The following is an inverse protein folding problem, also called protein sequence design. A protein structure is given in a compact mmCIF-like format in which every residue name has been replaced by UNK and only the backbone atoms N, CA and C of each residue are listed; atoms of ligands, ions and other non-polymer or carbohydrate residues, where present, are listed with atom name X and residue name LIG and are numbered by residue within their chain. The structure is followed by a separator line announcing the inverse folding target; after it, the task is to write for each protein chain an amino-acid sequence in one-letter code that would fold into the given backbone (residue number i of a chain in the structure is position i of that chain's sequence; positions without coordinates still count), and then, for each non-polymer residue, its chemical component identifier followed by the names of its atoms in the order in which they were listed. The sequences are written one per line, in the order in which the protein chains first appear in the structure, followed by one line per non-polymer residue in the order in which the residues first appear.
data_IF_176271821245
#
_entry.id   IF_176271821245
#
_cell.length_a   1.000
_cell.length_b   1.000
_cell.length_c   1.000
_cell.angle_alpha   90.00
_cell.angle_beta   90.00
_cell.angle_gamma   90.00
#
_symmetry.space_group_name_H-M   'P 1'
#
loop_
_entity.id
_entity.type
_entity.pdbx_description
1 polymer ?
#
# COMPACT_ATOMS: atom_id res chain seq x y z
N UNK A 1 19.39 -15.97 11.69
CA UNK A 1 18.18 -15.81 10.58
C UNK A 1 17.00 -15.74 11.17
N UNK A 2 16.30 -15.05 11.39
CA UNK A 2 14.54 -15.02 11.71
C UNK A 2 14.26 -15.47 10.55
N UNK A 3 12.27 -15.73 11.01
CA UNK A 3 11.85 -15.86 10.31
C UNK A 3 11.37 -15.10 8.96
N UNK A 4 11.17 -13.84 9.58
CA UNK A 4 11.17 -12.68 8.77
C UNK A 4 11.97 -11.90 8.10
N UNK A 5 13.25 -12.17 8.01
CA UNK A 5 14.73 -12.37 7.34
C UNK A 5 14.10 -13.20 6.05
N UNK A 6 14.22 -14.32 6.34
CA UNK A 6 13.96 -15.55 5.79
C UNK A 6 12.59 -15.07 4.34
N UNK A 7 11.79 -14.43 4.96
CA UNK A 7 10.94 -14.30 4.20
C UNK A 7 11.00 -13.25 3.04
N UNK A 8 11.42 -12.62 3.23
CA UNK A 8 12.38 -11.17 2.68
C UNK A 8 13.14 -11.74 1.64
N UNK A 9 14.05 -12.40 1.95
CA UNK A 9 14.86 -13.58 1.08
C UNK A 9 14.35 -13.89 -0.45
N UNK A 10 12.89 -14.58 0.24
CA UNK A 10 12.15 -15.35 -1.14
C UNK A 10 11.45 -14.38 -1.43
N UNK A 11 10.93 -13.25 -1.09
CA UNK A 11 10.32 -12.45 -1.45
C UNK A 11 11.40 -11.64 -3.31
N UNK A 12 12.57 -10.91 -2.65
CA UNK A 12 13.58 -10.89 -3.39
C UNK A 12 14.17 -11.40 -4.01
N UNK A 13 14.16 -12.81 -4.25
CA UNK A 13 14.36 -13.51 -5.28
C UNK A 13 12.82 -14.08 -6.18
N UNK A 14 11.71 -13.54 -5.79
CA UNK A 14 10.64 -13.67 -6.80
C UNK A 14 10.73 -12.58 -7.71
N UNK A 15 11.04 -11.65 -6.86
CA UNK A 15 11.06 -9.93 -7.63
C UNK A 15 12.43 -10.28 -8.86
N UNK A 16 13.54 -10.68 -8.66
CA UNK A 16 14.38 -10.86 -9.40
C UNK A 16 13.75 -12.23 -10.86
N UNK A 17 13.37 -13.25 -10.01
CA UNK A 17 12.63 -14.02 -11.26
C UNK A 17 11.41 -13.26 -12.15
N UNK A 18 10.56 -12.89 -11.77
CA UNK A 18 9.36 -11.75 -12.29
C UNK A 18 9.92 -11.03 -13.08
N UNK A 19 11.26 -9.75 -12.79
CA UNK A 19 11.78 -9.35 -13.63
C UNK A 19 11.92 -10.12 -14.97
N UNK A 20 12.98 -11.55 -14.46
CA UNK A 20 13.45 -12.01 -15.59
C UNK A 20 12.68 -12.48 -16.84
N UNK A 21 11.18 -13.30 -16.35
CA UNK A 21 10.36 -13.52 -16.64
C UNK A 21 8.97 -12.44 -17.28
N UNK A 22 9.63 -10.90 -17.18
CA UNK A 22 8.49 -10.25 -17.41
C UNK A 22 7.28 -10.07 -16.87
N UNK A 23 6.65 -10.98 -16.08
CA UNK A 23 5.62 -10.63 -14.96
C UNK A 23 5.43 -9.67 -13.98
N UNK A 24 5.07 -8.28 -14.95
CA UNK A 24 4.97 -7.04 -14.17
C UNK A 24 3.88 -6.98 -12.91
N UNK A 25 2.97 -8.07 -13.06
CA UNK A 25 1.56 -8.23 -11.89
C UNK A 25 2.04 -8.88 -11.12
N UNK A 26 3.24 -9.58 -11.51
CA UNK A 26 3.19 -10.41 -9.91
C UNK A 26 4.74 -9.61 -9.28
N UNK A 27 5.40 -8.94 -9.92
CA UNK A 27 5.90 -7.88 -9.70
C UNK A 27 5.50 -6.84 -8.30
N UNK A 28 4.55 -6.60 -8.88
CA UNK A 28 3.73 -5.39 -8.13
C UNK A 28 3.36 -6.03 -7.27
N UNK A 29 2.93 -7.15 -6.80
CA UNK A 29 1.94 -7.39 -5.76
C UNK A 29 3.34 -8.56 -4.83
N UNK A 30 4.32 -8.59 -4.97
CA UNK A 30 5.42 -8.89 -4.41
C UNK A 30 5.75 -7.27 -3.82
N UNK A 31 6.44 -6.62 -4.16
CA UNK A 31 6.78 -5.07 -3.93
C UNK A 31 5.05 -4.73 -2.64
N UNK A 32 4.24 -4.59 -3.10
CA UNK A 32 3.07 -4.69 -2.09
C UNK A 32 3.27 -5.21 -0.76
N UNK A 33 3.41 -6.47 -0.76
CA UNK A 33 3.48 -7.70 0.23
C UNK A 33 5.07 -7.44 0.77
N UNK A 34 5.80 -6.75 0.36
CA UNK A 34 7.53 -6.67 1.04
C UNK A 34 7.39 -4.92 1.79
N UNK A 35 6.11 -4.23 0.87
CA UNK A 35 6.22 -3.10 1.76
C UNK A 35 5.13 -2.95 3.07
N UNK A 36 4.25 -4.07 3.11
CA UNK A 36 3.48 -4.74 4.59
C UNK A 36 4.01 -5.00 5.54
N UNK A 37 5.51 -5.60 4.88
CA UNK A 37 6.36 -6.44 6.26
C UNK A 37 7.39 -5.52 6.64
N UNK A 38 7.72 -4.60 5.68
CA UNK A 38 8.12 -3.37 6.58
C UNK A 38 7.69 -2.73 7.48
N UNK A 39 6.40 -2.70 6.95
CA UNK A 39 5.76 -1.55 7.95
C UNK A 39 4.89 -2.27 9.21
N UNK A 40 5.16 -3.37 9.01
CA UNK A 40 4.70 -4.39 10.28
C UNK A 40 6.29 -4.12 10.90
N UNK A 41 7.31 -4.14 11.17
CA UNK A 41 8.60 -4.06 11.48
C UNK A 41 8.73 -2.65 11.94
N UNK A 42 8.15 -1.57 11.44
CA UNK A 42 8.21 -0.12 11.74
C UNK A 42 9.34 1.09 10.65
N UNK A 43 9.28 -0.05 9.96
CA UNK A 43 10.64 0.39 8.70
C UNK A 43 9.51 1.13 7.65
N UNK A 44 9.05 2.45 8.54
CA UNK A 44 8.69 3.33 7.58
C UNK A 44 8.61 3.94 5.89
N UNK A 45 9.74 4.07 6.44
CA UNK A 45 10.65 4.66 4.43
C UNK A 45 10.31 3.26 4.10
N UNK A 46 11.25 2.23 4.14
CA UNK A 46 11.71 1.48 2.94
C UNK A 46 9.95 0.60 2.98
N UNK A 47 8.93 0.67 3.62
CA UNK A 47 7.63 0.66 3.62
C UNK A 47 6.72 1.23 2.34
N UNK A 48 6.80 3.01 2.57
CA UNK A 48 6.60 3.57 1.40
C UNK A 48 7.17 3.50 0.11
N UNK A 49 8.87 3.44 0.05
CA UNK A 49 9.01 2.78 -1.15
C UNK A 49 8.49 1.73 -1.79
N UNK A 50 8.67 1.05 -1.23
CA UNK A 50 8.32 -0.29 -2.10
C UNK A 50 6.74 -0.35 -2.11
N UNK A 51 5.66 0.01 -1.51
CA UNK A 51 4.43 0.63 -2.42
C UNK A 51 4.61 1.50 -3.55
N UNK A 52 5.17 2.54 -3.06
CA UNK A 52 5.49 3.82 -4.54
C UNK A 52 5.97 2.73 -5.57
N UNK A 53 6.78 1.84 -5.50
CA UNK A 53 7.59 1.03 -6.76
C UNK A 53 6.11 0.63 -7.19
N UNK A 54 5.70 -0.70 -6.48
CA UNK A 54 4.55 -1.06 -6.54
C UNK A 54 3.26 -0.22 -7.42
N UNK A 55 2.60 0.66 -6.41
CA UNK A 55 1.73 1.73 -7.41
C UNK A 55 2.24 1.77 -8.43
N UNK A 56 3.45 2.15 -9.28
CA UNK A 56 3.69 2.55 -10.45
C UNK A 56 3.71 1.36 -11.38
N UNK A 57 4.14 0.15 -10.87
CA UNK A 57 3.41 -1.11 -11.95
C UNK A 57 2.03 -1.43 -11.75
N UNK A 58 1.25 -1.22 -11.07
CA UNK A 58 -0.15 -1.55 -11.06
C UNK A 58 -0.55 -0.57 -11.66
N UNK A 59 -0.63 1.04 -11.97
CA UNK A 59 -0.51 1.92 -12.56
C UNK A 59 0.15 2.09 -14.25
N UNK A 60 1.14 1.12 -14.58
CA UNK A 60 1.44 1.07 -15.79
C UNK A 60 0.49 -0.44 -16.27
N UNK A 61 0.25 -1.22 -15.68
CA UNK A 61 -0.83 -2.53 -16.15
C UNK A 61 -2.22 -2.25 -16.19
N UNK A 62 -2.98 -1.09 -15.55
CA UNK A 62 -3.51 -0.77 -15.06
C UNK A 62 -4.56 -1.63 -14.56
N UNK A 63 -3.85 -1.76 -13.08
CA UNK A 63 -4.54 -2.81 -11.96
C UNK A 63 -5.21 -1.95 -11.28
N UNK A 64 -6.75 -1.87 -11.38
CA UNK A 64 -7.17 -0.53 -10.22
C UNK A 64 -7.17 -1.54 -9.25
N UNK A 65 -7.79 -2.28 -8.69
CA UNK A 65 -7.86 -3.08 -7.57
C UNK A 65 -6.47 -2.76 -7.18
N UNK A 66 -4.88 -3.20 -7.53
CA UNK A 66 -3.55 -3.44 -7.03
C UNK A 66 -3.49 -1.97 -6.47
N UNK A 67 -3.92 -0.96 -7.55
CA UNK A 67 -3.76 0.88 -7.61
C UNK A 67 -4.48 0.70 -5.76
N UNK A 68 -5.83 0.52 -5.60
CA UNK A 68 -6.39 1.06 -4.58
C UNK A 68 -6.08 0.76 -3.19
N UNK A 69 -5.77 -0.51 -3.24
CA UNK A 69 -5.33 -1.26 -2.19
C UNK A 69 -4.03 -0.79 -1.57
N UNK A 70 -3.17 -0.77 -2.51
CA UNK A 70 -1.59 0.40 -2.71
C UNK A 70 -2.02 1.56 -1.69
N UNK A 71 -3.06 2.49 -2.54
CA UNK A 71 -3.27 3.57 -1.88
C UNK A 71 -3.69 3.81 -0.57
N UNK A 72 -4.68 2.80 -0.05
CA UNK A 72 -5.00 2.52 1.03
C UNK A 72 -4.35 2.33 2.30
N UNK A 73 -3.38 1.18 1.64
CA UNK A 73 -2.10 1.15 3.10
C UNK A 73 -0.86 2.30 3.32
N UNK A 74 -0.38 3.38 2.09
CA UNK A 74 0.05 4.36 2.41
C UNK A 74 -0.51 5.38 2.96
N UNK A 75 -1.79 5.23 2.78
CA UNK A 75 -2.72 5.95 3.71
C UNK A 75 -2.73 6.26 5.11
N UNK A 76 -3.27 4.83 5.40
CA UNK A 76 -2.88 4.47 6.98
C UNK A 76 -1.44 4.60 7.75
N UNK A 77 -0.39 4.25 6.79
CA UNK A 77 0.88 4.33 6.82
C UNK A 77 1.40 6.09 7.44
N UNK A 78 0.93 6.65 6.43
CA UNK A 78 0.90 8.26 6.53
C UNK A 78 0.36 8.59 7.80
N UNK A 79 -0.82 7.96 7.89
CA UNK A 79 -1.94 8.85 9.60
C UNK A 79 -1.40 8.28 10.67
N UNK A 80 -0.74 7.07 10.39
CA UNK A 80 0.31 6.13 11.75
C UNK A 80 1.17 7.37 12.04
N UNK A 81 1.80 7.87 11.17
CA UNK A 81 3.41 9.17 11.47
C UNK A 81 2.33 10.01 11.42
N UNK A 82 0.88 10.62 11.37
CA UNK A 82 0.60 11.93 11.69
C UNK A 82 0.81 13.07 10.52
N UNK A 83 0.85 12.33 9.44
CA UNK A 83 0.77 12.95 8.03
C UNK A 83 -0.83 12.63 7.84
N UNK A 84 -1.69 13.61 8.33
CA UNK A 84 -3.05 13.25 8.20
C UNK A 84 -3.62 13.98 6.90
N UNK A 85 -3.07 14.81 6.34
CA UNK A 85 -3.38 15.51 5.13
C UNK A 85 -3.03 14.87 3.82
N UNK A 86 -2.01 14.21 3.76
CA UNK A 86 -1.22 12.97 2.71
C UNK A 86 -2.21 11.96 2.90
N UNK A 87 -2.05 11.45 4.39
CA UNK A 87 -3.14 9.95 4.47
C UNK A 87 -4.71 10.39 3.95
N UNK A 88 -5.58 11.37 4.08
CA UNK A 88 -6.36 12.00 3.17
C UNK A 88 -6.20 11.24 2.39
N UNK A 89 -4.87 12.28 1.35
CA UNK A 89 -5.14 12.05 -0.45
C UNK A 89 -5.20 10.91 -0.89
N UNK A 90 -4.39 9.78 0.14
CA UNK A 90 -4.11 8.73 -0.60
C UNK A 90 -5.39 8.08 -0.05
N UNK A 91 -6.13 7.87 1.00
CA UNK A 91 -7.53 7.67 1.25
C UNK A 91 -8.29 8.00 0.49
N UNK A 92 -8.65 8.43 -0.23
CA UNK A 92 -9.74 9.10 -1.22
C UNK A 92 -9.71 8.70 -2.40
N UNK A 93 -8.32 8.98 -2.90
CA UNK A 93 -7.78 7.93 -4.36
C UNK A 93 -8.08 6.69 -4.50
N UNK A 94 -7.91 5.85 -3.15
CA UNK A 94 -8.82 4.53 -2.70
C UNK A 94 -9.72 4.17 -3.23
N UNK A 95 -10.77 5.42 -2.13
CA UNK A 95 -12.21 5.08 -1.98
C UNK A 95 -12.41 5.55 -3.70
N UNK A 96 -12.40 6.66 -4.39
CA UNK A 96 -12.53 6.64 -5.17
C UNK A 96 -12.84 5.75 -6.55
N UNK A 97 -11.55 4.96 -6.59
CA UNK A 97 -11.09 3.91 -7.32
C UNK A 97 -12.66 2.52 -6.92
N UNK A 98 -12.63 2.53 -5.69
CA UNK A 98 -13.31 1.37 -4.94
C UNK A 98 -14.62 1.18 -5.46
N UNK A 99 -14.82 2.73 -5.19
CA UNK A 99 -16.51 2.94 -5.68
C UNK A 99 -16.64 3.04 -6.99
N UNK A 100 -15.90 3.06 -8.08
CA UNK A 100 -15.82 3.01 -9.61
C UNK A 100 -15.98 1.63 -9.60
N UNK A 101 -15.09 0.48 -9.28
CA UNK A 101 -15.39 -0.44 -9.03
C UNK A 101 -16.50 -1.66 -8.13
N UNK A 102 -17.27 -0.83 -7.52
CA UNK A 102 -18.29 -1.30 -6.82
C UNK A 102 -17.76 -2.60 -5.77
N UNK A 103 -16.70 -2.35 -5.16
CA UNK A 103 -16.01 -3.22 -4.24
C UNK A 103 -16.68 -2.92 -3.16
N UNK A 104 -17.08 -3.61 -2.10
CA UNK A 104 -17.44 -3.80 -1.11
C UNK A 104 -15.81 -2.98 0.26
N UNK A 105 -14.97 -3.08 -0.76
CA UNK A 105 -13.90 -2.42 0.63
C UNK A 105 -13.76 -0.76 0.81
N UNK A 106 -14.57 -0.50 -0.15
CA UNK A 106 -15.19 1.52 -0.26
C UNK A 106 -15.32 1.87 1.15
N UNK A 107 -16.32 0.92 1.57
CA UNK A 107 -16.88 0.89 2.83
C UNK A 107 -15.69 0.88 3.87
N UNK A 108 -14.75 -0.04 4.20
CA UNK A 108 -13.53 0.20 5.16
C UNK A 108 -13.44 1.29 4.42
N UNK A 109 -12.94 2.16 3.72
CA UNK A 109 -11.54 2.87 3.30
C UNK A 109 -12.31 4.19 3.66
N UNK A 110 -13.94 3.79 3.56
CA UNK A 110 -14.49 5.25 4.39
C UNK A 110 -14.38 5.56 5.93
N UNK A 111 -14.73 4.63 6.25
CA UNK A 111 -14.46 4.35 7.94
C UNK A 111 -12.95 4.69 8.31
N UNK A 112 -12.03 4.19 7.39
CA UNK A 112 -10.57 4.55 8.03
C UNK A 112 -10.11 6.08 7.59
N UNK A 113 -11.07 7.05 6.61
CA UNK A 113 -11.13 8.23 6.25
C UNK A 113 -11.61 9.02 7.72
N UNK A 114 -13.01 8.09 8.26
CA UNK A 114 -13.52 8.53 9.25
C UNK A 114 -12.78 9.27 10.22
N UNK A 115 -11.51 8.37 10.86
CA UNK A 115 -10.82 7.54 11.68
C UNK A 115 -10.00 8.86 11.71
N UNK A 116 -9.20 8.72 10.27
CA UNK A 116 -7.90 9.99 10.28
C UNK A 116 -8.40 11.03 10.52
N UNK A 117 -9.82 11.48 10.27
CA UNK A 117 -10.53 12.96 10.32
C UNK A 117 -10.54 13.31 11.49
N UNK A 118 -10.60 12.40 12.54
CA UNK A 118 -11.60 12.45 13.90
C UNK A 118 -10.14 12.57 14.64
N UNK A 119 -9.19 11.81 14.30
CA UNK A 119 -7.13 11.93 15.05
C UNK A 119 -7.00 13.21 14.85
N UNK A 120 -7.12 14.08 13.51
CA UNK A 120 -6.40 15.23 13.09
C UNK A 120 -7.15 15.92 13.74
N UNK A 121 -8.51 15.92 13.96
CA UNK A 121 -9.44 17.15 14.72
C UNK A 121 -8.70 17.25 16.53
N UNK A 122 -8.63 15.89 17.03
CA UNK A 122 -8.43 15.75 18.49
C UNK A 122 -7.34 16.50 19.06
N UNK A 123 -6.18 16.71 17.72
CA UNK A 123 -5.12 17.19 17.98
C UNK A 123 -4.65 18.81 17.73
N UNK A 124 -5.88 19.40 17.32
CA UNK A 124 -6.12 21.03 16.69
C UNK A 124 -6.68 21.86 17.57
#
# INVERSE_FOLDING_TARGET
MNEVEQAIAFYQESLELKEKIGDVQGKAATLHQLAGIYANRGEVEQAIAFYQESLELEEKIGNLQGKAATFAMLGQLLAAQGYFDQAFNYLQQSLEILQHLRSPDAETVREIIAIVQQMAGDRS
#
